data_IF_558762374229
#
_entry.id   IF_558762374229
#
_cell.length_a   1.000
_cell.length_b   1.000
_cell.length_c   1.000
_cell.angle_alpha   90.00
_cell.angle_beta   90.00
_cell.angle_gamma   90.00
#
_symmetry.space_group_name_H-M   'P 1'
#
loop_
_entity.id
_entity.type
_entity.pdbx_description
1 polymer ?
#
# COMPACT_ATOMS: atom_id res chain seq x y z
N UNK A 1 17.28 12.09 6.43
CA UNK A 1 17.43 12.12 5.64
C UNK A 1 18.21 11.35 4.98
N UNK A 2 18.50 11.39 5.10
CA UNK A 2 18.71 10.80 4.46
C UNK A 2 18.81 9.86 4.81
N UNK A 3 18.79 8.75 4.77
CA UNK A 3 19.71 8.45 4.68
C UNK A 3 18.86 7.34 4.26
N UNK A 4 18.70 7.36 4.22
CA UNK A 4 18.23 6.69 3.42
C UNK A 4 18.75 6.28 2.56
N UNK A 5 19.76 6.93 2.54
CA UNK A 5 19.38 7.01 0.85
C UNK A 5 20.07 5.92 0.46
N UNK A 6 21.10 5.28 0.55
CA UNK A 6 21.52 3.93 -0.23
C UNK A 6 20.53 3.75 -1.02
N UNK A 7 20.05 2.95 0.09
CA UNK A 7 18.56 2.38 0.07
C UNK A 7 17.85 2.45 -1.35
N UNK A 8 17.94 3.81 -1.44
CA UNK A 8 16.88 4.25 -2.19
C UNK A 8 16.85 3.59 -3.54
N UNK A 9 17.89 3.24 -3.88
CA UNK A 9 18.04 2.82 -5.12
C UNK A 9 18.06 1.35 -5.16
N UNK A 10 17.07 0.43 -4.07
CA UNK A 10 16.69 -0.52 -4.33
C UNK A 10 15.17 -0.33 -4.21
N UNK A 11 14.79 0.48 -3.77
CA UNK A 11 13.33 0.90 -3.38
C UNK A 11 12.81 2.03 -3.79
N UNK A 12 11.86 1.72 -4.34
CA UNK A 12 10.63 3.61 -4.79
C UNK A 12 10.45 4.09 -3.49
N UNK A 13 10.53 5.28 -3.89
CA UNK A 13 10.11 6.21 -2.54
C UNK A 13 8.55 5.30 -2.59
N UNK A 14 8.05 5.74 -1.30
CA UNK A 14 6.53 5.37 -1.04
C UNK A 14 6.02 6.87 -0.51
N UNK A 15 4.89 7.31 -0.87
CA UNK A 15 4.23 8.07 -0.41
C UNK A 15 2.82 7.92 -0.33
N UNK A 16 2.01 8.32 0.62
CA UNK A 16 0.59 8.57 0.18
C UNK A 16 0.12 9.77 0.55
N UNK A 17 -1.00 9.62 -0.35
CA UNK A 17 -1.78 11.51 -0.21
C UNK A 17 -3.35 10.87 -0.35
N UNK A 18 -3.90 11.15 0.95
CA UNK A 18 -5.10 10.90 1.12
C UNK A 18 -6.18 12.21 1.13
N UNK A 19 -7.09 12.85 0.07
CA UNK A 19 -7.66 13.53 0.42
C UNK A 19 -9.27 13.10 0.35
N UNK A 20 -9.95 14.24 1.06
CA UNK A 20 -11.00 14.04 1.81
C UNK A 20 -11.68 12.45 1.82
N UNK A 21 -10.78 11.54 2.15
CA UNK A 21 -11.12 10.43 2.66
C UNK A 21 -11.63 9.53 1.61
N UNK A 22 -11.87 10.25 0.25
CA UNK A 22 -12.04 9.74 -1.07
C UNK A 22 -10.98 9.30 -2.03
N UNK A 23 -9.85 10.22 -2.02
CA UNK A 23 -9.27 9.35 -3.11
C UNK A 23 -7.61 9.13 -2.66
N UNK A 24 -7.55 8.35 -3.06
CA UNK A 24 -5.71 7.88 -2.41
C UNK A 24 -5.19 7.70 -3.88
N UNK A 25 -3.43 8.38 -3.46
CA UNK A 25 -2.72 8.65 -4.44
C UNK A 25 -1.62 7.23 -3.74
N UNK A 26 -0.97 6.45 -4.51
CA UNK A 26 0.03 6.06 -3.13
C UNK A 26 0.84 5.45 -4.38
N UNK A 27 2.52 5.57 -4.07
CA UNK A 27 3.67 5.67 -4.57
C UNK A 27 4.84 4.47 -4.26
N UNK A 28 5.58 3.81 -4.86
CA UNK A 28 5.86 2.60 -4.32
C UNK A 28 5.32 1.61 -4.28
N UNK A 29 4.08 1.76 -5.09
CA UNK A 29 3.51 0.33 -5.62
C UNK A 29 4.02 -0.76 -6.28
N UNK A 30 4.32 -2.15 -6.25
CA UNK A 30 4.89 -2.79 -6.79
C UNK A 30 3.77 -3.86 -7.27
N UNK A 31 2.51 -3.47 -6.73
CA UNK A 31 1.72 -4.34 -7.71
C UNK A 31 0.01 -4.30 -6.63
N UNK A 32 -0.81 -4.98 -7.42
CA UNK A 32 -2.27 -4.37 -6.57
C UNK A 32 -2.60 -6.18 -6.37
N UNK A 33 -2.88 -6.68 -5.07
CA UNK A 33 -2.69 -7.68 -4.62
C UNK A 33 -4.06 -8.07 -4.93
N UNK A 34 -5.53 -7.27 -4.17
CA UNK A 34 -6.44 -7.17 -4.76
C UNK A 34 -7.38 -5.82 -4.56
N UNK A 35 -8.55 -5.60 -4.91
CA UNK A 35 -9.23 -4.77 -4.55
C UNK A 35 -10.78 -5.31 -4.94
N UNK A 36 -11.08 -4.80 -3.99
CA UNK A 36 -12.80 -5.24 -3.53
C UNK A 36 -13.17 -4.29 -2.90
N UNK A 37 -14.93 -3.98 -3.66
CA UNK A 37 -15.41 -2.89 -2.79
C UNK A 37 -15.02 -2.20 -1.41
N UNK A 38 -15.35 -3.17 -0.66
CA UNK A 38 -14.72 -2.94 0.98
C UNK A 38 -13.31 -3.39 1.34
N UNK A 39 -12.54 -3.41 0.53
CA UNK A 39 -11.18 -3.80 1.06
C UNK A 39 -10.19 -4.02 -0.80
N UNK A 40 -8.96 -3.25 -0.19
CA UNK A 40 -7.74 -3.43 -0.93
C UNK A 40 -6.79 -3.38 -0.56
N UNK A 41 -5.58 -4.21 -1.65
CA UNK A 41 -4.23 -4.79 -0.96
C UNK A 41 -3.21 -4.27 -1.87
N UNK A 42 -2.59 -3.26 -1.63
CA UNK A 42 -1.65 -3.08 -2.45
C UNK A 42 -0.17 -3.59 -2.10
N UNK A 43 0.64 -4.11 -2.94
CA UNK A 43 2.22 -4.53 -2.17
C UNK A 43 3.27 -3.46 -2.67
N UNK A 44 4.11 -2.98 -1.55
CA UNK A 44 5.04 -2.38 -1.94
C UNK A 44 6.72 -2.95 -1.82
N UNK A 45 7.49 -2.40 -0.99
CA UNK A 45 8.71 -2.84 -1.19
C UNK A 45 8.76 -3.49 -0.36
N UNK A 46 8.58 -3.47 1.00
CA UNK A 46 8.48 -3.89 2.03
C UNK A 46 7.34 -4.51 3.06
N UNK A 47 6.24 -4.10 2.71
CA UNK A 47 4.86 -4.19 3.57
C UNK A 47 3.42 -4.42 2.44
N UNK A 48 2.97 -4.79 2.92
CA UNK A 48 1.42 -4.29 1.96
C UNK A 48 0.84 -3.70 2.69
N UNK A 49 -0.15 -2.41 2.04
CA UNK A 49 -0.82 -1.60 2.16
C UNK A 49 -2.51 -2.41 2.51
N UNK A 50 -2.91 -2.42 3.36
CA UNK A 50 -4.34 -2.35 3.75
C UNK A 50 -5.18 -1.52 3.48
N UNK A 51 -6.42 -1.35 2.80
CA UNK A 51 -7.24 -0.67 2.50
C UNK A 51 -8.91 -1.04 3.14
N UNK A 52 -9.19 -0.31 3.98
CA UNK A 52 -10.91 -0.53 3.93
C UNK A 52 -11.85 0.50 3.82
N UNK A 53 -12.79 -0.12 3.28
CA UNK A 53 -14.00 1.46 3.19
C UNK A 53 -15.27 0.91 2.54
N UNK A 54 -15.19 1.76 0.87
CA UNK A 54 -16.99 1.44 0.45
C UNK A 54 -16.66 1.86 -0.64
N UNK A 55 -16.97 1.04 -1.54
CA UNK A 55 -16.89 1.48 -3.49
C UNK A 55 -15.19 1.65 -3.48
N UNK A 56 -14.90 0.59 -3.31
CA UNK A 56 -12.86 1.42 -3.47
C UNK A 56 -12.88 0.53 -4.82
N UNK A 57 -12.33 1.18 -5.68
CA UNK A 57 -12.21 0.92 -7.09
C UNK A 57 -10.42 1.38 -7.49
N UNK A 58 -9.40 1.47 -8.09
CA UNK A 58 -8.38 1.58 -8.68
C UNK A 58 -8.54 2.32 -9.85
N UNK A 59 -8.62 3.73 -9.91
CA UNK A 59 -8.80 4.34 -10.74
C UNK A 59 -7.94 4.49 -12.03
N UNK A 60 -6.42 4.82 -11.57
CA UNK A 60 -5.23 4.70 -12.15
C UNK A 60 -4.09 3.68 -11.94
N UNK A 61 -3.27 2.71 -12.83
CA UNK A 61 -2.23 2.48 -12.06
C UNK A 61 -1.33 2.51 -12.86
N UNK A 62 0.18 2.86 -12.83
CA UNK A 62 0.84 2.63 -13.50
C UNK A 62 2.14 2.23 -12.55
N UNK A 63 2.48 1.19 -13.04
CA UNK A 63 3.54 -0.34 -12.05
C UNK A 63 4.78 0.07 -12.65
N UNK A 64 4.91 0.68 -13.81
CA UNK A 64 6.46 0.92 -14.19
C UNK A 64 6.67 2.32 -13.17
N UNK A 65 5.53 3.33 -12.80
CA UNK A 65 5.72 4.73 -11.77
C UNK A 65 5.95 4.12 -10.24
N UNK A 66 5.02 2.70 -10.18
CA UNK A 66 5.20 2.34 -9.08
C UNK A 66 3.24 3.22 -8.19
N UNK A 67 2.69 3.72 -9.61
CA UNK A 67 1.66 4.54 -8.49
C UNK A 67 0.44 3.91 -8.70
N UNK A 68 -0.68 4.18 -7.92
CA UNK A 68 -1.54 3.45 -8.03
C UNK A 68 -2.97 5.00 -7.58
N UNK A 69 -3.97 5.45 -7.96
CA UNK A 69 -5.21 5.54 -7.41
C UNK A 69 -6.37 4.85 -6.78
N UNK A 70 -6.49 5.26 -5.95
CA UNK A 70 -8.12 4.66 -5.48
C UNK A 70 -8.91 5.80 -5.69
N UNK A 71 -10.25 5.65 -5.85
CA UNK A 71 -11.23 6.67 -5.26
C UNK A 71 -12.36 5.06 -4.50
N UNK A 72 -13.57 5.95 -3.61
CA UNK A 72 -14.39 5.18 -2.92
C UNK A 72 -14.27 6.05 -1.38
N UNK A 73 -15.04 5.61 -0.68
CA UNK A 73 -14.72 5.98 0.74
C UNK A 73 -13.78 4.89 1.45
N UNK A 74 -12.60 6.09 2.22
CA UNK A 74 -11.40 5.32 2.36
C UNK A 74 -11.67 5.32 4.63
N UNK A 75 -12.31 4.13 5.38
CA UNK A 75 -11.81 4.15 6.77
C UNK A 75 -11.00 3.40 7.05
N UNK A 76 -10.03 3.09 6.48
CA UNK A 76 -9.00 2.47 7.52
C UNK A 76 -7.78 2.03 6.62
N UNK A 77 -6.23 2.39 6.93
CA UNK A 77 -5.53 2.28 6.48
C UNK A 77 -4.69 1.28 7.25
N UNK A 78 -3.63 0.29 7.20
CA UNK A 78 -2.88 -0.12 7.51
C UNK A 78 -2.09 -0.67 6.76
N UNK A 79 -0.38 -0.91 7.72
CA UNK A 79 0.43 -1.55 6.95
C UNK A 79 0.68 -2.84 7.39
N UNK A 80 1.45 -4.25 6.62
CA UNK A 80 1.73 -5.25 7.56
C UNK A 80 3.02 -5.29 6.80
N UNK A 81 3.74 -6.79 7.25
CA UNK A 81 4.72 -6.68 6.88
C UNK A 81 4.64 -7.97 5.47
N UNK A 82 5.14 -7.87 4.41
CA UNK A 82 4.74 -8.28 3.47
C UNK A 82 5.54 -9.43 3.49
N UNK A 83 6.21 -10.28 4.08
CA UNK A 83 6.68 -11.37 4.24
C UNK A 83 7.35 -12.37 5.42
N UNK A 84 7.67 -13.38 5.31
CA UNK A 84 7.78 -13.75 6.27
C UNK A 84 6.80 -14.60 7.55
N UNK A 85 5.74 -15.25 6.24
CA UNK A 85 4.30 -15.46 7.19
C UNK A 85 4.80 -15.77 8.67
N UNK A 86 5.31 -17.05 8.65
CA UNK A 86 5.30 -17.57 9.75
C UNK A 86 6.08 -16.83 10.74
N UNK A 87 6.95 -16.39 10.51
CA UNK A 87 7.37 -15.52 11.68
C UNK A 87 6.61 -14.22 12.37
N UNK A 88 6.08 -13.84 11.17
CA UNK A 88 4.94 -12.43 11.77
C UNK A 88 3.42 -13.25 12.65
N UNK A 89 3.32 -14.23 11.77
CA UNK A 89 2.23 -14.85 12.97
C UNK A 89 2.89 -15.02 14.33
N UNK A 90 3.84 -15.72 14.58
CA UNK A 90 4.61 -16.07 15.55
C UNK A 90 4.60 -14.56 16.71
N UNK A 91 5.15 -13.45 16.09
CA UNK A 91 4.94 -12.47 17.12
C UNK A 91 3.83 -12.02 17.30
N UNK A 92 2.47 -12.32 16.37
CA UNK A 92 1.39 -12.02 16.98
C UNK A 92 0.78 -12.82 18.19
N UNK A 93 1.29 -14.21 17.71
CA UNK A 93 0.75 -15.04 18.97
C UNK A 93 0.80 -14.75 20.20
N UNK A 94 1.98 -14.19 20.56
CA UNK A 94 2.94 -14.35 21.71
C UNK A 94 2.40 -12.84 22.28
#
# INVERSE_FOLDING_TARGET
>A
MEKQTGRLADTAPHNLILESRSQLTVTGVRKVIRCDPDSAALSLADCVLNLSGGDLSVTALDLERGEAKLSGRIDALEYTEARTPGGLLRRLVR
#
